data_IF_266128331746
#
_entry.id   IF_266128331746
#
_cell.length_a   1.000
_cell.length_b   1.000
_cell.length_c   1.000
_cell.angle_alpha   90.00
_cell.angle_beta   90.00
_cell.angle_gamma   90.00
#
_symmetry.space_group_name_H-M   'P 1'
#
loop_
_entity.id
_entity.type
_entity.pdbx_description
1 polymer ?
#
# COMPACT_ATOMS: atom_id res chain seq x y z
N UNK A 1 11.41 -8.24 -17.78
CA UNK A 1 10.68 -9.06 -16.78
C UNK A 1 9.59 -7.90 -16.15
N UNK A 2 8.36 -8.48 -15.95
CA UNK A 2 7.41 -7.57 -15.74
C UNK A 2 7.31 -7.52 -13.97
N UNK A 3 7.23 -6.33 -13.84
CA UNK A 3 7.54 -6.03 -12.19
C UNK A 3 6.79 -6.94 -11.18
N UNK A 4 5.07 -6.97 -11.60
CA UNK A 4 4.21 -7.53 -10.92
C UNK A 4 4.16 -9.29 -11.13
N UNK A 5 4.40 -9.47 -11.87
CA UNK A 5 4.52 -10.74 -11.92
C UNK A 5 5.82 -11.52 -11.11
N UNK A 6 7.22 -10.91 -11.29
CA UNK A 6 8.02 -10.93 -9.91
C UNK A 6 7.64 -10.77 -8.57
N UNK A 7 6.64 -10.07 -8.37
CA UNK A 7 6.05 -10.06 -7.01
C UNK A 7 5.50 -11.84 -6.82
N UNK A 8 4.31 -11.68 -7.57
CA UNK A 8 3.80 -12.80 -7.14
C UNK A 8 4.33 -14.07 -7.40
N UNK A 9 5.40 -14.00 -8.31
CA UNK A 9 6.40 -15.64 -8.34
C UNK A 9 7.25 -15.42 -7.52
N UNK A 10 7.50 -14.24 -6.34
CA UNK A 10 8.57 -14.18 -5.48
C UNK A 10 8.24 -14.24 -4.22
N UNK A 11 6.65 -14.10 -3.90
CA UNK A 11 5.57 -13.94 -2.50
C UNK A 11 5.17 -15.69 -2.37
N UNK A 12 4.88 -15.99 -3.93
CA UNK A 12 4.05 -17.67 -3.66
C UNK A 12 5.67 -18.57 -3.62
N UNK A 13 6.77 -18.09 -4.12
CA UNK A 13 7.98 -18.76 -3.40
C UNK A 13 8.19 -18.97 -2.09
N UNK A 14 8.03 -17.68 -1.57
CA UNK A 14 8.02 -17.35 0.29
C UNK A 14 7.09 -18.06 0.66
N UNK A 15 5.65 -18.01 0.18
CA UNK A 15 4.74 -18.95 1.27
C UNK A 15 5.23 -20.51 0.90
N UNK A 16 5.31 -20.80 -0.42
CA UNK A 16 5.61 -22.03 -0.57
C UNK A 16 6.68 -22.68 0.91
N UNK A 17 7.35 -22.30 1.54
CA UNK A 17 8.73 -22.25 2.31
C UNK A 17 8.83 -21.86 3.38
N UNK A 18 7.16 -21.04 3.84
CA UNK A 18 7.02 -20.48 5.24
C UNK A 18 7.26 -21.38 6.44
N UNK A 19 7.65 -21.06 7.17
CA UNK A 19 7.78 -21.44 8.72
C UNK A 19 7.34 -20.69 10.16
N UNK A 20 6.74 -19.73 10.20
CA UNK A 20 6.19 -18.92 10.82
C UNK A 20 5.14 -18.44 10.63
N UNK A 21 4.08 -18.62 9.33
CA UNK A 21 3.42 -18.39 8.89
C UNK A 21 2.48 -19.12 8.27
N UNK A 22 1.38 -19.71 8.57
CA UNK A 22 0.71 -20.69 7.94
C UNK A 22 -0.24 -20.48 7.46
N UNK A 23 -1.60 -20.95 6.46
CA UNK A 23 -2.67 -20.48 6.19
C UNK A 23 -3.86 -21.79 6.54
N UNK A 24 -4.64 -21.08 7.16
CA UNK A 24 -6.23 -21.97 7.26
C UNK A 24 -6.73 -22.25 6.18
N UNK A 25 -6.82 -22.98 5.58
CA UNK A 25 -7.93 -23.34 3.91
C UNK A 25 -9.23 -22.95 4.17
N UNK A 26 -9.70 -23.94 5.73
CA UNK A 26 -11.32 -24.03 6.00
C UNK A 26 -11.67 -22.94 6.64
N UNK A 27 -10.62 -22.02 6.98
CA UNK A 27 -11.04 -21.08 7.71
C UNK A 27 -11.05 -19.16 6.46
N UNK A 28 -10.34 -19.59 5.10
CA UNK A 28 -10.11 -18.92 4.42
C UNK A 28 -11.56 -19.22 3.57
N UNK A 29 -12.10 -20.55 3.02
CA UNK A 29 -13.21 -20.88 1.93
C UNK A 29 -14.51 -20.66 3.13
N UNK A 30 -14.13 -20.13 4.31
CA UNK A 30 -15.61 -20.11 4.87
C UNK A 30 -15.33 -18.15 5.23
N UNK A 31 -14.52 -17.88 4.85
CA UNK A 31 -14.66 -15.94 5.13
C UNK A 31 -14.72 -15.72 3.78
N UNK A 32 -13.96 -16.49 2.83
CA UNK A 32 -15.06 -16.39 1.00
C UNK A 32 -16.55 -16.37 1.26
N UNK A 33 -17.18 -17.54 1.38
CA UNK A 33 -18.22 -17.74 1.32
C UNK A 33 -19.31 -17.00 1.76
N UNK A 34 -18.80 -16.66 3.22
CA UNK A 34 -19.61 -15.62 3.53
C UNK A 34 -19.58 -14.40 3.51
N UNK A 35 -18.60 -13.60 3.00
CA UNK A 35 -18.18 -12.10 2.05
C UNK A 35 -18.99 -12.47 0.53
N UNK A 36 -18.80 -12.93 -0.10
CA UNK A 36 -19.14 -13.38 -1.31
C UNK A 36 -20.72 -13.51 -1.17
N UNK A 37 -21.79 -13.81 -0.07
CA UNK A 37 -22.89 -13.74 0.56
C UNK A 37 -23.48 -12.32 0.35
N UNK A 38 -22.72 -11.79 1.66
CA UNK A 38 -22.74 -10.03 1.93
C UNK A 38 -22.51 -8.93 0.72
N UNK A 39 -21.57 -9.53 0.18
CA UNK A 39 -21.27 -8.51 -1.23
C UNK A 39 -22.60 -8.38 -2.27
N UNK A 40 -23.10 -9.98 -3.02
CA UNK A 40 -24.25 -9.91 -3.33
C UNK A 40 -25.45 -9.25 -2.87
N UNK A 41 -25.25 -9.36 -1.04
CA UNK A 41 -26.87 -8.89 -0.49
C UNK A 41 -26.92 -7.35 -0.54
N UNK A 42 -25.31 -6.40 -0.95
CA UNK A 42 -25.00 -5.37 -0.72
C UNK A 42 -25.50 -5.06 -2.00
N UNK A 43 -25.58 -5.34 -3.03
CA UNK A 43 -25.89 -5.10 -4.64
C UNK A 43 -24.49 -4.79 -5.33
N UNK A 44 -23.47 -5.50 -5.29
CA UNK A 44 -22.02 -5.70 -5.75
C UNK A 44 -21.68 -4.14 -5.81
N UNK A 45 -21.39 -3.55 -4.58
CA UNK A 45 -21.00 -1.72 -4.51
C UNK A 45 -19.36 -2.33 -4.35
N UNK A 46 -18.90 -1.47 -5.12
CA UNK A 46 -17.34 -1.65 -4.56
C UNK A 46 -17.04 -0.40 -4.16
N UNK A 47 -15.65 -0.46 -2.97
CA UNK A 47 -15.25 0.77 -2.35
C UNK A 47 -14.61 2.20 -3.49
N UNK A 48 -15.07 3.20 -2.96
CA UNK A 48 -14.62 4.52 -3.99
C UNK A 48 -13.36 5.29 -3.18
N UNK A 49 -12.17 5.39 -3.58
CA UNK A 49 -11.37 5.24 -3.49
C UNK A 49 -11.40 7.11 -2.84
N UNK A 50 -12.07 8.16 -3.85
CA UNK A 50 -12.24 9.18 -3.80
C UNK A 50 -13.95 9.49 -3.12
N UNK A 51 -14.51 8.82 -2.07
CA UNK A 51 -15.59 8.65 -1.08
C UNK A 51 -14.92 9.05 0.40
N UNK A 52 -13.51 9.07 0.01
CA UNK A 52 -12.71 9.02 1.71
C UNK A 52 -12.79 10.66 1.65
N UNK A 53 -13.45 11.05 3.24
CA UNK A 53 -13.10 12.54 3.17
C UNK A 53 -11.78 13.36 3.15
N UNK A 54 -11.22 12.12 3.65
CA UNK A 54 -9.24 12.92 3.90
C UNK A 54 -8.61 12.78 2.67
N UNK A 55 -9.11 12.37 1.76
CA UNK A 55 -8.50 12.62 0.64
C UNK A 55 -8.53 13.67 -0.68
N UNK A 56 -7.44 14.45 -1.01
CA UNK A 56 -8.01 15.39 -2.36
C UNK A 56 -7.44 14.92 -3.75
N UNK A 57 -8.86 15.11 -4.16
CA UNK A 57 -9.55 14.82 -5.60
C UNK A 57 -9.95 15.68 -6.45
N UNK A 58 -9.88 16.49 -7.60
CA UNK A 58 -10.40 17.55 -8.75
C UNK A 58 -10.36 17.03 -9.88
N UNK A 59 -9.72 15.93 -10.52
CA UNK A 59 -9.26 15.13 -11.83
C UNK A 59 -8.40 15.79 -12.40
N UNK A 60 -7.52 16.63 -11.85
CA UNK A 60 -6.38 17.41 -12.13
C UNK A 60 -4.72 16.75 -11.92
N UNK A 61 -4.27 16.99 -12.83
CA UNK A 61 -2.59 16.78 -12.24
C UNK A 61 -2.15 17.21 -10.80
N UNK A 62 -2.73 17.89 -10.10
CA UNK A 62 -3.04 18.17 -8.61
C UNK A 62 -3.56 16.86 -7.99
N UNK A 63 -4.49 16.01 -8.38
CA UNK A 63 -5.00 14.95 -7.61
C UNK A 63 -3.71 13.72 -7.80
N UNK A 64 -3.31 13.87 -8.83
CA UNK A 64 -1.59 13.03 -9.67
C UNK A 64 -0.33 13.64 -8.19
N UNK A 65 -0.21 15.05 -8.29
CA UNK A 65 0.76 15.25 -7.19
C UNK A 65 0.11 14.99 -5.81
N UNK A 66 -0.67 15.08 -5.24
CA UNK A 66 -0.75 14.66 -3.75
C UNK A 66 -1.10 13.38 -3.59
N UNK A 67 -1.53 12.24 -4.45
CA UNK A 67 -0.90 10.97 -4.41
C UNK A 67 -0.02 10.79 -4.44
N UNK A 68 0.57 11.10 -5.18
CA UNK A 68 2.45 10.79 -5.05
C UNK A 68 2.82 11.15 -3.91
N UNK A 69 2.84 12.57 -3.36
CA UNK A 69 3.06 13.08 -2.09
C UNK A 69 2.84 11.98 -0.90
N UNK A 70 1.29 11.62 -0.97
CA UNK A 70 0.71 10.78 -0.32
C UNK A 70 1.34 9.56 0.45
N UNK A 71 1.68 8.43 -0.89
CA UNK A 71 2.55 7.49 -1.24
C UNK A 71 3.58 7.58 -0.81
N UNK A 72 4.60 8.35 -1.09
CA UNK A 72 5.69 8.65 -0.89
C UNK A 72 6.22 9.04 0.75
N UNK A 73 4.96 9.57 1.53
CA UNK A 73 4.85 9.20 3.05
C UNK A 73 3.92 8.31 3.45
N UNK A 74 3.66 7.28 2.39
CA UNK A 74 2.35 6.09 3.60
C UNK A 74 3.40 4.78 4.12
N UNK A 75 3.74 5.34 5.04
CA UNK A 75 4.77 3.95 5.79
C UNK A 75 4.96 4.71 7.44
N UNK A 76 4.78 3.31 7.99
CA UNK A 76 5.23 3.52 9.64
C UNK A 76 4.83 4.18 10.29
N UNK A 77 3.59 4.38 11.03
CA UNK A 77 2.72 5.23 11.27
C UNK A 77 2.92 4.93 12.87
N UNK A 78 2.90 3.66 13.45
CA UNK A 78 3.61 3.72 14.59
C UNK A 78 5.29 4.24 14.82
N UNK A 79 5.89 4.31 16.22
CA UNK A 79 4.83 4.43 17.53
C UNK A 79 4.31 5.23 17.79
N UNK A 80 3.79 5.95 17.12
CA UNK A 80 2.92 7.59 17.46
C UNK A 80 1.28 6.85 17.18
N UNK A 81 0.78 6.93 18.71
CA UNK A 81 -0.65 5.88 18.52
C UNK A 81 -1.66 7.06 18.16
N UNK A 82 -1.38 8.42 18.18
CA UNK A 82 -2.08 9.63 17.85
C UNK A 82 -1.97 10.05 16.29
N UNK A 83 -1.20 8.90 14.91
CA UNK A 83 -0.74 9.13 14.25
C UNK A 83 -1.74 7.77 13.14
N UNK A 84 -2.41 8.30 12.69
CA UNK A 84 -2.72 7.01 11.42
C UNK A 84 -3.09 7.40 10.06
N UNK A 85 -3.53 6.35 9.17
CA UNK A 85 -3.57 6.97 7.70
C UNK A 85 -4.28 8.23 7.38
N UNK A 86 -5.08 8.28 7.67
CA UNK A 86 -6.20 9.50 7.54
C UNK A 86 -5.56 10.69 7.96
N UNK A 87 -5.01 10.86 8.92
CA UNK A 87 -4.59 11.95 9.55
C UNK A 87 -3.17 12.63 8.27
N UNK A 88 -2.45 11.68 8.03
CA UNK A 88 -1.53 12.07 6.69
C UNK A 88 -2.62 12.62 5.77
N UNK A 89 -3.57 12.08 5.40
CA UNK A 89 -4.39 12.06 3.92
C UNK A 89 -4.92 13.63 4.78
N UNK A 90 -5.69 13.79 5.59
CA UNK A 90 -6.15 14.89 6.23
C UNK A 90 -4.85 16.05 5.71
N UNK A 91 -3.63 16.08 6.71
CA UNK A 91 -2.95 17.02 6.82
C UNK A 91 -2.31 17.46 5.14
N UNK A 92 -2.20 16.47 4.27
CA UNK A 92 -1.58 16.94 2.97
C UNK A 92 -2.83 17.76 2.35
N UNK A 93 -4.43 16.89 2.58
CA UNK A 93 -5.21 17.75 2.02
C UNK A 93 -5.34 19.44 1.94
N UNK A 94 -5.23 19.79 3.30
CA UNK A 94 -4.94 20.83 4.18
C UNK A 94 -3.98 21.67 3.31
N UNK A 95 -3.06 20.75 3.33
CA UNK A 95 -1.56 21.61 2.46
C UNK A 95 -2.18 21.83 1.17
N UNK A 96 -2.34 21.43 0.17
CA UNK A 96 -2.72 21.21 -1.04
C UNK A 96 -3.74 22.41 -1.19
N UNK A 97 -4.87 22.48 -0.41
CA UNK A 97 -6.32 23.82 -0.69
C UNK A 97 -5.31 24.76 -0.17
N UNK A 98 -4.48 25.11 0.70
CA UNK A 98 -3.76 26.43 1.26
C UNK A 98 -2.75 26.95 0.13
N UNK A 99 -2.26 26.20 -0.02
CA UNK A 99 -1.05 26.45 -1.18
C UNK A 99 -0.79 24.95 -2.62
N UNK A 100 -1.58 25.16 -3.62
CA UNK A 100 -1.61 24.83 -4.65
C UNK A 100 -0.02 23.96 -4.92
N UNK A 101 0.83 24.63 -5.10
CA UNK A 101 2.08 24.53 -5.37
C UNK A 101 3.30 24.18 -4.55
N UNK A 102 2.59 23.84 -2.88
CA UNK A 102 3.63 22.94 -2.32
C UNK A 102 3.74 21.84 -2.31
N UNK A 103 3.29 21.28 -3.44
CA UNK A 103 4.07 19.76 -4.11
C UNK A 103 4.36 20.23 -5.36
N UNK A 104 4.66 20.92 -5.95
CA UNK A 104 5.57 20.96 -7.30
C UNK A 104 6.91 20.47 -6.86
N UNK A 105 7.76 20.16 -8.15
CA UNK A 105 8.73 19.28 -7.72
C UNK A 105 10.35 20.13 -7.36
N UNK A 106 9.91 21.56 -7.75
CA UNK A 106 11.14 22.51 -7.18
C UNK A 106 10.92 22.69 -5.72
N UNK A 107 9.83 22.66 -4.93
CA UNK A 107 9.47 22.89 -4.00
C UNK A 107 9.46 22.01 -2.61
N UNK A 108 9.48 20.53 -3.61
CA UNK A 108 9.45 19.08 -2.74
C UNK A 108 10.72 19.07 -2.39
N UNK A 109 11.95 19.69 -3.35
CA UNK A 109 13.31 19.53 -2.95
C UNK A 109 13.65 20.02 -1.94
N UNK A 110 12.91 21.12 -1.31
CA UNK A 110 13.36 22.28 -0.16
C UNK A 110 12.62 21.70 0.72
N UNK A 111 12.20 20.47 0.97
CA UNK A 111 10.67 20.24 1.87
C UNK A 111 11.71 20.07 3.47
N UNK A 112 12.10 21.11 4.59
CA UNK A 112 12.65 20.50 5.70
C UNK A 112 11.68 20.12 6.53
N UNK A 113 12.19 19.27 7.79
CA UNK A 113 11.71 18.51 8.80
C UNK A 113 10.11 19.83 9.70
N UNK A 114 10.74 21.00 9.57
CA UNK A 114 9.90 22.02 9.93
C UNK A 114 8.86 22.66 8.91
N UNK A 115 9.00 22.51 7.71
CA UNK A 115 8.29 22.77 6.40
C UNK A 115 6.79 21.58 6.91
N UNK A 116 7.64 20.22 6.97
CA UNK A 116 7.09 18.86 7.44
C UNK A 116 5.83 19.10 8.23
N UNK A 117 6.26 19.24 9.56
CA UNK A 117 5.74 19.59 10.70
C UNK A 117 4.54 20.70 10.39
N UNK A 118 4.48 21.97 9.85
CA UNK A 118 4.13 22.86 9.54
C UNK A 118 3.01 22.32 8.65
N UNK A 119 2.92 21.14 7.76
CA UNK A 119 1.82 20.54 7.23
C UNK A 119 0.75 19.99 8.04
N UNK A 120 1.46 19.68 9.01
CA UNK A 120 0.26 18.56 10.01
C UNK A 120 0.14 19.64 11.40
N UNK A 121 0.88 20.61 11.76
CA UNK A 121 0.92 21.22 12.85
C UNK A 121 1.38 20.59 14.15
N UNK A 122 2.44 19.72 13.99
CA UNK A 122 2.67 18.68 14.57
C UNK A 122 3.95 17.96 13.97
N UNK A 123 4.54 17.56 15.24
CA UNK A 123 6.09 16.39 15.16
C UNK A 123 5.15 15.15 13.92
N UNK A 124 6.08 14.44 13.19
CA UNK A 124 6.08 13.77 12.48
C UNK A 124 7.12 12.43 12.88
N UNK A 125 6.93 11.16 12.95
CA UNK A 125 7.68 9.97 13.45
C UNK A 125 8.55 10.05 12.13
N UNK A 126 9.61 9.62 11.79
CA UNK A 126 10.26 9.51 10.48
C UNK A 126 10.69 10.86 9.83
N UNK A 127 10.05 11.75 10.39
CA UNK A 127 10.88 13.44 9.92
C UNK A 127 11.73 13.40 8.70
N UNK A 128 12.93 13.03 9.33
CA UNK A 128 14.45 13.32 8.68
C UNK A 128 14.07 12.66 7.09
N UNK A 129 13.89 11.23 7.19
CA UNK A 129 13.45 10.08 6.22
C UNK A 129 12.00 10.52 5.26
N UNK A 130 11.39 10.93 5.51
CA UNK A 130 10.14 11.69 5.14
C UNK A 130 10.45 12.38 4.34
N UNK A 131 10.84 13.91 5.01
CA UNK A 131 11.78 14.93 3.81
C UNK A 131 12.88 14.38 3.07
N UNK A 132 13.32 13.59 3.12
CA UNK A 132 14.82 12.75 1.99
C UNK A 132 13.77 12.13 0.89
N UNK A 133 12.76 11.48 1.46
CA UNK A 133 11.51 10.41 0.25
C UNK A 133 10.86 11.58 -0.83
N UNK A 134 10.80 13.05 0.32
CA UNK A 134 9.85 13.84 -1.04
C UNK A 134 10.80 14.78 -1.72
N UNK A 135 12.34 15.39 -1.34
CA UNK A 135 13.49 15.88 -1.78
C UNK A 135 13.63 14.69 -3.29
N UNK A 136 13.79 13.78 -2.93
CA UNK A 136 14.25 12.53 -3.80
C UNK A 136 13.12 12.44 -4.75
N UNK A 137 11.87 12.44 -5.15
CA UNK A 137 11.20 12.35 -5.57
C UNK A 137 10.54 13.71 -6.31
N UNK A 138 10.79 15.24 -6.15
CA UNK A 138 11.04 16.15 -6.18
C UNK A 138 12.49 16.50 -7.40
N UNK A 139 13.51 16.04 -7.06
CA UNK A 139 14.59 15.82 -7.70
C UNK A 139 14.54 15.67 -8.89
N UNK A 140 13.88 13.73 -9.12
CA UNK A 140 13.88 12.75 -10.25
C UNK A 140 12.56 13.60 -10.89
N UNK A 141 11.43 13.97 -10.38
CA UNK A 141 10.86 15.07 -11.28
C UNK A 141 11.39 16.04 -12.37
N UNK A 142 11.98 16.69 -11.20
CA UNK A 142 12.86 17.65 -11.87
C UNK A 142 13.69 17.61 -12.93
N UNK A 143 14.84 16.54 -12.89
CA UNK A 143 15.50 15.85 -13.68
C UNK A 143 15.02 15.50 -14.96
N UNK A 144 14.17 14.19 -14.73
CA UNK A 144 13.84 13.57 -15.94
C UNK A 144 12.31 13.43 -16.84
N UNK A 145 11.40 14.48 -15.91
CA UNK A 145 10.13 14.98 -16.21
C UNK A 145 9.91 16.37 -16.70
N UNK A 146 10.42 16.97 -16.37
CA UNK A 146 10.41 18.67 -16.71
C UNK A 146 9.79 19.05 -15.13
N UNK A 147 9.61 18.34 -13.90
CA UNK A 147 8.94 18.68 -12.79
C UNK A 147 7.59 18.33 -12.77
N UNK A 148 6.88 17.51 -14.01
CA UNK A 148 5.63 17.52 -14.04
C UNK A 148 5.14 15.90 -13.76
N UNK A 149 4.42 15.59 -12.77
CA UNK A 149 3.61 14.31 -12.63
C UNK A 149 3.10 13.59 -13.54
N UNK A 150 2.30 14.31 -13.99
CA UNK A 150 1.50 14.12 -15.20
C UNK A 150 2.47 13.45 -16.66
N UNK A 151 3.82 13.93 -16.71
CA UNK A 151 4.81 13.58 -18.01
C UNK A 151 5.24 12.42 -17.26
N UNK A 152 5.34 11.73 -15.73
CA UNK A 152 5.69 11.20 -15.17
C UNK A 152 4.77 9.86 -15.42
N UNK A 153 3.61 9.86 -15.49
CA UNK A 153 2.29 9.04 -15.40
C UNK A 153 2.57 8.53 -17.30
N UNK A 154 2.23 9.45 -17.67
CA UNK A 154 1.62 9.07 -19.16
C UNK A 154 3.44 8.79 -20.11
N UNK A 155 4.51 8.81 -19.54
CA UNK A 155 5.86 8.23 -20.19
C UNK A 155 5.99 6.14 -19.72
N UNK A 156 4.57 5.68 -18.57
CA UNK A 156 3.94 4.40 -18.47
C UNK A 156 3.25 3.74 -19.93
N UNK A 157 2.84 4.62 -20.64
CA UNK A 157 2.09 4.69 -22.03
C UNK A 157 0.69 3.49 -21.49
N UNK A 158 -0.15 3.69 -20.39
CA UNK A 158 -1.25 3.16 -20.01
C UNK A 158 -0.90 1.82 -19.39
N UNK A 159 0.64 1.54 -19.23
CA UNK A 159 0.35 -0.16 -18.18
C UNK A 159 1.04 0.34 -17.00
N UNK A 160 -0.01 -0.16 -15.69
CA UNK A 160 0.51 -0.05 -14.26
C UNK A 160 1.43 -0.84 -14.29
N UNK A 161 1.94 -2.63 -14.92
CA UNK A 161 3.08 -2.76 -14.50
C UNK A 161 4.56 -2.23 -15.19
N UNK A 162 4.41 -1.07 -16.23
CA UNK A 162 5.26 0.40 -16.55
C UNK A 162 5.43 1.23 -15.42
N UNK A 163 4.50 1.59 -14.97
CA UNK A 163 4.33 2.86 -14.02
C UNK A 163 4.78 1.83 -12.77
N UNK A 164 4.93 0.99 -12.29
CA UNK A 164 5.86 0.29 -10.98
C UNK A 164 7.30 0.23 -11.10
N UNK A 165 7.58 -0.30 -12.53
CA UNK A 165 8.82 -0.23 -12.83
C UNK A 165 9.44 1.31 -13.00
N UNK A 166 8.94 2.58 -13.71
CA UNK A 166 9.24 3.64 -13.36
C UNK A 166 9.25 4.28 -12.12
N UNK A 167 8.52 4.30 -11.11
CA UNK A 167 8.41 4.28 -9.86
C UNK A 167 9.51 3.84 -8.76
N UNK A 168 9.89 2.42 -9.27
CA UNK A 168 11.14 1.63 -8.52
C UNK A 168 12.03 2.12 -9.34
N UNK A 169 12.36 2.45 -10.89
CA UNK A 169 14.01 2.94 -11.02
C UNK A 169 13.73 4.13 -10.67
N UNK A 170 12.99 5.47 -10.56
CA UNK A 170 13.32 6.58 -10.39
C UNK A 170 13.16 7.00 -9.25
N UNK A 171 12.49 6.35 -7.72
CA UNK A 171 12.30 6.69 -6.59
C UNK A 171 13.08 5.83 -5.90
N UNK A 172 13.91 5.60 -5.28
CA UNK A 172 14.52 4.92 -5.03
C UNK A 172 13.69 4.28 -3.15
N UNK A 173 13.33 5.22 -2.84
CA UNK A 173 12.67 4.63 -1.28
C UNK A 173 11.30 4.10 -1.42
N UNK A 174 11.24 3.93 -3.19
CA UNK A 174 9.83 2.79 -3.46
C UNK A 174 10.42 1.61 -3.44
N UNK A 175 11.76 1.15 -3.98
CA UNK A 175 12.56 0.21 -3.99
C UNK A 175 12.77 -1.21 -3.04
N UNK A 176 11.06 -1.69 -2.49
CA UNK A 176 10.84 -2.21 -1.48
C UNK A 176 11.16 -3.98 -2.13
N UNK A 177 12.11 -4.56 -1.66
CA UNK A 177 12.47 -5.44 -2.21
C UNK A 177 13.77 -6.05 -1.13
N UNK A 178 13.52 -7.41 -1.00
CA UNK A 178 14.83 -8.29 0.18
C UNK A 178 15.49 -9.47 -0.29
N UNK A 179 16.06 -10.11 0.64
CA UNK A 179 16.58 -11.38 0.46
C UNK A 179 15.65 -12.72 1.40
N UNK A 180 15.21 -13.19 0.47
CA UNK A 180 14.76 -14.46 1.36
C UNK A 180 15.45 -16.00 0.70
N UNK A 181 15.97 -17.05 2.09
CA UNK A 181 16.77 -17.87 1.57
C UNK A 181 17.78 -17.96 0.02
N UNK A 182 17.98 -16.94 -0.39
CA UNK A 182 19.19 -16.77 -1.48
C UNK A 182 18.66 -16.35 -2.81
N UNK A 183 17.31 -15.95 -2.61
CA UNK A 183 16.29 -15.57 -3.55
C UNK A 183 16.10 -14.32 -2.78
N UNK A 184 16.24 -13.40 -4.38
CA UNK A 184 15.35 -11.59 -4.10
C UNK A 184 14.21 -12.19 -4.45
N UNK A 185 13.30 -11.21 -3.21
CA UNK A 185 11.82 -11.17 -3.48
C UNK A 185 11.70 -9.40 -3.73
N UNK A 186 10.23 -9.49 -3.64
CA UNK A 186 9.82 -8.39 -4.52
C UNK A 186 8.51 -7.88 -3.64
N UNK A 187 8.03 -6.72 -3.37
CA UNK A 187 6.99 -6.30 -2.97
C UNK A 187 6.14 -5.48 -3.42
N UNK A 188 7.29 -4.35 -3.44
CA UNK A 188 6.97 -2.77 -4.39
C UNK A 188 5.78 -2.18 -3.69
N UNK A 189 5.90 -2.01 -2.16
CA UNK A 189 4.22 -2.10 -1.68
C UNK A 189 3.41 -0.64 -2.06
N UNK A 190 4.23 0.54 -1.48
CA UNK A 190 4.34 1.89 -1.93
C UNK A 190 4.33 2.07 -3.55
N UNK A 191 4.79 1.79 -4.63
CA UNK A 191 4.83 2.03 -5.84
C UNK A 191 3.40 1.27 -6.43
N UNK A 192 3.14 0.25 -5.68
CA UNK A 192 1.71 -0.49 -6.41
C UNK A 192 0.50 0.67 -6.06
N UNK A 193 0.23 0.71 -4.46
CA UNK A 193 -0.31 1.74 -4.07
C UNK A 193 -0.28 2.74 -5.03
N UNK A 194 0.67 3.37 -5.42
CA UNK A 194 0.68 4.69 -6.34
C UNK A 194 -0.41 4.57 -7.29
N UNK A 195 0.32 3.40 -8.20
CA UNK A 195 -0.64 3.02 -9.15
C UNK A 195 -2.12 2.71 -9.10
N UNK A 196 -2.60 2.27 -7.71
CA UNK A 196 -3.71 1.60 -7.13
C UNK A 196 -4.86 2.91 -6.91
N UNK A 197 -3.95 3.79 -6.54
CA UNK A 197 -4.74 5.18 -5.88
C UNK A 197 -4.95 5.88 -7.13
N UNK A 198 -4.19 6.06 -8.02
CA UNK A 198 -4.49 6.72 -9.25
C UNK A 198 -5.58 6.05 -9.93
N UNK A 199 -5.54 4.97 -10.14
CA UNK A 199 -6.68 4.35 -10.74
C UNK A 199 -7.85 4.38 -10.48
N UNK A 200 -7.81 4.51 -8.88
CA UNK A 200 -9.13 4.96 -7.43
C UNK A 200 -9.85 5.93 -8.37
N UNK A 201 -9.27 7.01 -7.99
CA UNK A 201 -9.19 8.63 -8.02
C UNK A 201 -9.72 9.02 -9.30
N UNK A 202 -9.27 8.22 -10.32
CA UNK A 202 -9.41 8.66 -12.04
C UNK A 202 -10.86 7.90 -12.01
N UNK A 203 -11.02 7.00 -11.82
CA UNK A 203 -12.14 5.92 -12.29
C UNK A 203 -11.69 4.93 -13.14
N UNK A 204 -10.44 4.76 -13.43
CA UNK A 204 -9.93 4.33 -14.63
C UNK A 204 -9.71 4.84 -15.76
N UNK A 205 -9.85 6.16 -15.84
CA UNK A 205 -9.91 7.35 -16.82
C UNK A 205 -8.65 8.00 -16.82
N UNK A 206 -8.30 8.74 -17.94
CA UNK A 206 -7.23 9.81 -17.69
C UNK A 206 -6.15 9.23 -17.22
N UNK A 207 -5.28 10.02 -16.48
CA UNK A 207 -4.19 10.13 -15.61
C UNK A 207 -4.60 8.43 -15.13
N UNK A 208 -5.51 7.93 -14.42
CA UNK A 208 -5.47 6.61 -13.68
C UNK A 208 -6.17 5.40 -14.93
N UNK A 209 -5.98 5.73 -16.31
CA UNK A 209 -6.33 4.87 -17.00
C UNK A 209 -4.95 3.51 -17.22
N UNK A 210 -5.07 2.33 -16.55
CA UNK A 210 -4.63 1.56 -16.97
C UNK A 210 -4.84 0.03 -17.98
N UNK A 211 -4.01 -0.66 -18.69
CA UNK A 211 -4.72 -1.24 -19.76
C UNK A 211 -4.51 -2.75 -18.90
N UNK A 212 -3.68 -2.93 -17.81
CA UNK A 212 -3.09 -4.49 -17.33
C UNK A 212 -3.10 -3.96 -15.62
N UNK A 213 -4.43 -3.07 -15.35
CA UNK A 213 -4.60 -2.94 -13.75
C UNK A 213 -4.81 -4.12 -12.94
N UNK A 214 -5.25 -5.40 -13.25
CA UNK A 214 -5.94 -6.45 -12.65
C UNK A 214 -4.20 -7.66 -12.39
N UNK A 215 -2.84 -6.98 -13.05
CA UNK A 215 -1.97 -7.63 -12.65
C UNK A 215 -1.42 -6.49 -11.05
N UNK A 216 -2.30 -5.62 -10.84
CA UNK A 216 -1.53 -5.26 -9.11
C UNK A 216 -1.66 -6.30 -8.50
N UNK A 217 -1.06 -6.74 -7.21
CA UNK A 217 -1.83 -7.47 -5.91
C UNK A 217 -2.13 -6.55 -4.74
N UNK A 218 -2.49 -7.24 -3.97
CA UNK A 218 -2.69 -6.44 -2.55
C UNK A 218 -1.12 -5.96 -1.76
N UNK A 219 -1.30 -4.92 -1.13
CA UNK A 219 -0.67 -4.10 -0.70
C UNK A 219 0.31 -4.61 0.83
N UNK A 220 0.68 -5.27 0.55
CA UNK A 220 1.68 -6.54 1.84
C UNK A 220 2.46 -5.16 2.65
N UNK A 221 1.41 -4.47 3.63
CA UNK A 221 1.27 -3.61 5.02
C UNK A 221 1.03 -4.83 6.18
N UNK A 222 0.83 -4.03 7.11
CA UNK A 222 0.63 -4.62 8.51
C UNK A 222 -0.83 -4.49 9.10
N UNK A 223 -1.44 -3.92 8.09
CA UNK A 223 -3.13 -4.07 8.51
C UNK A 223 -4.04 -4.90 7.56
N UNK A 224 -3.33 -5.66 6.48
CA UNK A 224 -4.23 -6.50 6.42
C UNK A 224 -4.17 -8.08 6.76
N UNK A 225 -2.47 -8.05 6.95
CA UNK A 225 -2.47 -9.55 8.31
C UNK A 225 -2.62 -9.47 9.00
N UNK A 226 -2.92 -8.65 9.66
CA UNK A 226 -3.96 -8.55 11.02
C UNK A 226 -5.05 -8.71 11.24
N UNK A 227 -6.00 -8.38 9.98
CA UNK A 227 -7.45 -8.82 10.25
C UNK A 227 -7.56 -10.22 9.38
N UNK A 228 -6.62 -10.63 8.81
CA UNK A 228 -6.80 -12.19 8.71
C UNK A 228 -6.14 -13.35 9.80
N UNK A 229 -5.14 -12.63 10.61
CA UNK A 229 -5.10 -13.04 11.98
C UNK A 229 -6.19 -13.71 12.45
N UNK A 230 -6.71 -12.33 12.89
CA UNK A 230 -8.12 -12.34 13.35
C UNK A 230 -9.17 -13.12 13.14
N UNK A 231 -9.00 -13.19 11.87
CA UNK A 231 -10.28 -14.28 11.16
C UNK A 231 -9.86 -16.17 11.33
N UNK A 232 -8.38 -16.16 11.87
CA UNK A 232 -8.35 -17.15 11.78
C UNK A 232 -7.57 -17.85 10.36
N UNK A 233 -7.48 -16.97 9.41
CA UNK A 233 -7.06 -17.20 8.16
C UNK A 233 -5.48 -17.26 7.86
N UNK A 234 -4.96 -16.38 8.82
CA UNK A 234 -3.35 -16.48 9.21
C UNK A 234 -3.20 -16.98 10.21
N UNK A 235 -2.23 -17.77 10.22
CA UNK A 235 -1.86 -18.42 11.52
C UNK A 235 -0.24 -18.26 11.99
N UNK A 236 -0.33 -17.78 12.58
CA UNK A 236 1.68 -17.35 13.52
C UNK A 236 1.72 -18.54 14.20
N UNK A 237 3.09 -19.11 13.87
CA UNK A 237 3.32 -20.06 15.15
C UNK A 237 3.45 -19.25 16.82
N UNK A 238 4.00 -20.00 17.42
CA UNK A 238 4.18 -19.88 18.94
C UNK A 238 5.12 -17.97 18.86
N UNK A 239 6.32 -18.68 18.60
CA UNK A 239 7.32 -17.27 18.61
C UNK A 239 6.58 -16.20 17.86
N UNK A 240 6.44 -16.05 17.09
CA UNK A 240 5.80 -14.94 15.70
C UNK A 240 4.57 -14.29 16.72
N UNK A 241 3.84 -15.32 17.00
CA UNK A 241 2.44 -15.29 18.10
C UNK A 241 3.04 -14.52 18.94
N UNK A 242 3.92 -14.18 20.06
CA UNK A 242 4.39 -13.86 20.79
C UNK A 242 4.94 -12.36 20.68
N UNK A 243 5.64 -12.17 19.83
CA UNK A 243 5.87 -11.27 19.50
C UNK A 243 5.16 -10.06 19.07
N UNK A 244 4.36 -10.40 17.92
CA UNK A 244 3.53 -9.77 17.62
C UNK A 244 2.50 -8.99 19.71
N UNK A 245 2.18 -9.82 19.93
CA UNK A 245 1.20 -9.65 21.20
C UNK A 245 1.85 -8.97 21.87
N UNK A 246 2.83 -8.94 22.34
CA UNK A 246 3.74 -8.89 23.01
C UNK A 246 4.46 -7.28 22.48
N UNK A 247 4.47 -6.56 21.36
CA UNK A 247 4.08 -5.61 20.55
C UNK A 247 6.06 -5.18 20.53
N UNK A 248 6.79 -6.36 20.41
CA UNK A 248 7.91 -6.39 20.04
C UNK A 248 8.52 -6.41 18.11
N UNK A 249 9.36 -5.39 18.20
CA UNK A 249 9.45 -5.18 17.11
C UNK A 249 10.10 -6.43 16.26
N UNK A 250 9.79 -6.51 14.96
CA UNK A 250 10.70 -7.45 13.76
C UNK A 250 11.29 -7.04 13.45
N UNK A 251 12.16 -7.39 13.22
CA UNK A 251 13.64 -6.94 12.41
C UNK A 251 13.23 -6.63 10.60
N UNK A 252 13.47 -6.08 9.96
CA UNK A 252 12.91 -5.19 8.94
C UNK A 252 14.09 -6.66 8.07
N UNK A 253 13.30 -7.29 7.04
CA UNK A 253 14.26 -8.50 6.09
C UNK A 253 14.60 -9.80 7.08
N UNK A 254 13.54 -9.81 8.25
CA UNK A 254 13.99 -11.29 9.00
C UNK A 254 12.96 -12.29 8.72
N UNK A 255 13.44 -13.70 8.54
CA UNK A 255 12.30 -14.47 7.56
C UNK A 255 10.87 -14.31 8.38
N UNK A 256 10.41 -13.92 9.59
CA UNK A 256 9.18 -13.41 10.03
C UNK A 256 8.37 -12.57 9.50
N UNK A 257 9.08 -11.26 9.08
CA UNK A 257 8.80 -10.01 8.45
C UNK A 257 8.35 -10.81 7.14
N UNK A 258 9.57 -11.03 6.73
CA UNK A 258 9.22 -11.91 5.21
C UNK A 258 7.98 -12.37 4.57
N UNK A 259 7.88 -13.51 5.60
CA UNK A 259 6.58 -14.05 5.59
C UNK A 259 5.21 -13.98 5.90
N UNK A 260 5.45 -13.40 6.81
CA UNK A 260 4.00 -12.29 6.92
C UNK A 260 3.53 -11.99 5.82
N UNK A 261 4.09 -10.74 5.04
CA UNK A 261 4.20 -10.05 4.13
C UNK A 261 3.76 -10.86 2.96
N UNK A 262 4.43 -11.86 2.53
CA UNK A 262 4.14 -12.79 1.28
C UNK A 262 3.29 -13.85 1.61
N UNK A 263 2.76 -14.44 2.67
CA UNK A 263 1.91 -14.93 2.71
C UNK A 263 0.36 -13.90 2.63
N UNK A 264 0.56 -12.80 3.42
CA UNK A 264 -0.72 -12.21 2.48
C UNK A 264 -0.95 -12.12 1.50
N UNK A 265 -0.04 -11.40 0.63
CA UNK A 265 -0.41 -11.29 -0.84
C UNK A 265 -0.30 -12.86 -1.42
N UNK A 266 -0.04 -14.07 -1.17
CA UNK A 266 -1.00 -15.30 -1.64
C UNK A 266 -2.34 -15.54 -1.10
N UNK A 267 -2.45 -15.31 -0.17
CA UNK A 267 -3.69 -15.27 0.97
C UNK A 267 -4.52 -14.40 -0.15
N UNK A 268 -4.37 -13.26 -0.30
CA UNK A 268 -5.51 -11.97 -1.10
C UNK A 268 -5.56 -13.00 -2.53
N UNK A 269 -4.55 -13.13 -3.18
CA UNK A 269 -4.60 -13.90 -4.69
C UNK A 269 -5.45 -14.99 -4.47
N UNK A 270 -5.56 -16.01 -3.62
CA UNK A 270 -6.28 -16.96 -3.48
C UNK A 270 -8.05 -16.69 -3.34
N UNK A 271 -8.32 -15.59 -2.18
CA UNK A 271 -9.31 -15.26 -2.15
C UNK A 271 -10.16 -14.41 -3.58
N UNK A 272 -9.16 -13.67 -4.30
CA UNK A 272 -9.51 -13.00 -5.25
C UNK A 272 -10.19 -14.27 -6.64
N UNK A 273 -8.99 -15.59 -6.50
CA UNK A 273 -9.36 -16.62 -7.21
C UNK A 273 -10.42 -16.97 -6.92
N UNK A 274 -11.28 -17.42 -5.43
CA UNK A 274 -12.46 -17.87 -5.02
C UNK A 274 -13.69 -17.14 -5.87
N UNK A 275 -13.35 -15.83 -5.51
CA UNK A 275 -14.27 -14.82 -6.27
C UNK A 275 -14.84 -14.61 -7.60
N UNK A 276 -13.73 -14.83 -7.80
CA UNK A 276 -13.90 -14.97 -9.32
C UNK A 276 -14.15 -16.47 -9.70
N UNK A 277 -14.54 -17.34 -8.98
CA UNK A 277 -14.65 -18.97 -10.11
C UNK A 277 -16.37 -18.63 -9.34
N UNK A 278 -16.73 -17.67 -8.11
CA UNK A 278 -18.18 -17.00 -8.05
C UNK A 278 -18.81 -16.23 -8.56
N UNK A 279 -17.82 -15.43 -10.10
CA UNK A 279 -18.41 -14.56 -10.70
C UNK A 279 -18.71 -13.20 -9.74
N UNK A 280 -18.08 -13.00 -8.80
CA UNK A 280 -17.93 -11.71 -8.42
C UNK A 280 -16.75 -10.60 -8.94
N UNK A 281 -15.81 -11.05 -9.73
CA UNK A 281 -15.21 -10.57 -10.31
C UNK A 281 -14.56 -9.51 -9.96
N UNK A 282 -13.82 -9.36 -8.88
CA UNK A 282 -12.68 -8.40 -7.86
C UNK A 282 -11.25 -8.40 -8.90
N UNK A 283 -10.98 -7.71 -8.10
CA UNK A 283 -9.00 -7.34 -8.39
C UNK A 283 -8.70 -7.65 -7.36
N UNK A 284 -7.43 -7.99 -7.17
CA UNK A 284 -6.53 -8.30 -5.58
C UNK A 284 -6.44 -7.30 -5.06
N UNK A 285 -6.54 -5.62 -5.55
CA UNK A 285 -6.55 -4.38 -5.27
C UNK A 285 -8.32 -4.10 -4.44
N UNK A 286 -9.06 -4.33 -5.14
CA UNK A 286 -10.30 -4.25 -4.36
C UNK A 286 -10.46 -5.13 -3.42
N UNK A 287 -9.79 -6.46 -3.65
CA UNK A 287 -9.89 -7.25 -1.84
C UNK A 287 -9.09 -6.67 -1.25
N UNK A 288 -7.87 -5.99 -1.39
CA UNK A 288 -7.25 -4.98 -0.26
C UNK A 288 -8.34 -4.17 0.51
N UNK A 289 -8.13 -3.50 -0.47
CA UNK A 289 -9.32 -2.04 -0.07
C UNK A 289 -10.41 -2.46 1.24
N UNK A 290 -10.81 -3.50 0.40
CA UNK A 290 -12.03 -4.46 1.39
C UNK A 290 -11.69 -4.90 2.77
N UNK A 291 -10.64 -5.49 3.01
CA UNK A 291 -10.07 -6.42 3.85
C UNK A 291 -9.74 -5.13 4.93
N UNK A 292 -8.77 -3.87 4.09
CA UNK A 292 -8.48 -2.77 4.73
C UNK A 292 -9.32 -1.92 5.40
N UNK A 293 -10.33 -1.40 4.79
CA UNK A 293 -11.56 -1.04 5.20
C UNK A 293 -12.33 -2.15 6.55
N UNK A 294 -12.22 -3.14 6.23
CA UNK A 294 -12.97 -3.63 7.36
C UNK A 294 -12.28 -4.09 8.76
N UNK A 295 -10.41 -3.69 8.31
CA UNK A 295 -9.63 -3.66 9.41
C UNK A 295 -10.00 -2.44 10.03
N UNK A 296 -9.52 -1.32 9.78
CA UNK A 296 -10.29 0.05 10.43
C UNK A 296 -11.58 0.26 11.07
N UNK A 297 -12.39 -0.18 10.43
CA UNK A 297 -14.07 -0.48 11.13
C UNK A 297 -13.53 -0.97 12.54
N UNK A 298 -13.08 -2.50 12.71
CA UNK A 298 -12.66 -2.84 13.66
C UNK A 298 -11.33 -2.77 14.58
N UNK A 299 -10.72 -1.29 14.47
CA UNK A 299 -9.36 -1.39 14.86
C UNK A 299 -9.25 -1.34 16.49
N UNK A 300 -10.38 -0.93 17.33
CA UNK A 300 -10.63 -1.34 18.63
C UNK A 300 -10.45 -2.77 18.67
N UNK A 301 -10.86 -3.38 18.26
CA UNK A 301 -11.35 -4.72 18.63
C UNK A 301 -10.22 -6.25 17.97
N UNK A 302 -9.37 -5.31 17.00
CA UNK A 302 -8.27 -6.05 16.65
C UNK A 302 -7.20 -6.58 17.74
N UNK A 303 -6.51 -8.06 17.77
CA UNK A 303 -5.19 -8.13 18.58
C UNK A 303 -3.88 -7.07 17.73
N UNK A 304 -2.77 -7.24 18.36
CA UNK A 304 -1.79 -6.05 17.78
C UNK A 304 -1.64 -6.51 16.81
N UNK A 305 -1.25 -5.57 15.74
CA UNK A 305 -0.53 -5.76 14.26
C UNK A 305 1.11 -5.68 15.03
N UNK A 306 2.01 -6.52 13.37
CA UNK A 306 3.23 -6.97 13.08
C UNK A 306 4.01 -5.37 13.79
N UNK A 307 4.76 -5.13 14.38
CA UNK A 307 5.56 -3.89 14.23
C UNK A 307 7.53 -3.94 13.69
N UNK A 308 7.18 -3.79 12.38
CA UNK A 308 8.44 -3.66 11.89
C UNK A 308 8.96 -2.30 11.52
N UNK A 309 9.90 -1.44 11.88
CA UNK A 309 10.95 -0.11 11.41
C UNK A 309 11.28 -0.10 10.06
N UNK A 310 10.56 0.54 9.22
CA UNK A 310 10.76 0.39 7.81
C UNK A 310 10.05 1.49 7.06
N UNK A 311 10.69 2.27 6.02
CA UNK A 311 10.43 2.55 4.84
C UNK A 311 9.37 2.68 3.67
N UNK A 312 8.87 1.12 4.30
CA UNK A 312 8.17 1.04 3.10
C UNK A 312 6.78 0.38 2.96
N UNK A 313 6.50 -0.07 4.40
CA UNK A 313 4.82 0.32 4.46
C UNK A 313 4.91 0.79 6.13
#
# INVERSE_FOLDING_TARGET
MNALELIRETTEYVSSQAKYVSVCEEALEKECKSFISEFIAKGSKREDWSANDFHYSDGTEQTAKFILVLDTLNFCFWPDSELEYHHLGNGLKQQILRDPHSFDADRLQLVTTDILHSWFQRELPNAKERCRLLNEIGLQLQTYFNGSVKEFIESAKQSAATLVDLVTRYFWGFRDSCVYKNRQIFFYKRAQIFVGDLWGAFKGEGLGKFNDIEKLTMFADYRVPQILESLGIMVYNEELSELVKNKKEIVVGSEMEIEIRAVTVSVVEKMRDIFNKNNVNLLALEVDWMLWGRGEAMLDRLPPHHRTRTIFY
#
